data_IF_895106051083
#
_entry.id   IF_895106051083
#
_cell.length_a   1.000
_cell.length_b   1.000
_cell.length_c   1.000
_cell.angle_alpha   90.00
_cell.angle_beta   90.00
_cell.angle_gamma   90.00
#
_symmetry.space_group_name_H-M   'P 1'
#
loop_
_entity.id
_entity.type
_entity.pdbx_description
1 polymer ?
#
# COMPACT_ATOMS: atom_id res chain seq x y z
N UNK A 1 -7.47 -14.88 17.19
CA UNK A 1 -6.08 -15.41 17.08
C UNK A 1 -5.43 -14.10 17.35
N UNK A 2 -4.75 -14.39 18.84
CA UNK A 2 -4.01 -12.86 18.75
C UNK A 2 -2.67 -12.29 17.99
N UNK A 3 -2.96 -11.08 17.15
CA UNK A 3 -2.52 -11.22 16.07
C UNK A 3 -0.91 -10.60 16.20
N UNK A 4 -0.98 -10.12 17.17
CA UNK A 4 -0.07 -9.15 17.67
C UNK A 4 1.27 -10.13 18.55
N UNK A 5 1.00 -11.37 18.76
CA UNK A 5 2.14 -12.40 19.53
C UNK A 5 2.35 -13.30 18.18
N UNK A 6 2.30 -13.33 16.91
CA UNK A 6 2.97 -13.70 15.76
C UNK A 6 3.42 -12.43 14.89
N UNK A 7 2.97 -11.58 15.00
CA UNK A 7 3.61 -10.12 13.89
C UNK A 7 4.79 -9.75 13.53
N UNK A 8 5.10 -10.19 12.58
CA UNK A 8 6.68 -10.34 12.52
C UNK A 8 6.95 -9.11 11.60
N UNK A 9 7.42 -7.81 11.50
CA UNK A 9 7.34 -7.12 10.89
C UNK A 9 8.80 -7.13 10.06
N UNK A 10 8.95 -7.49 8.47
CA UNK A 10 9.80 -7.64 7.67
C UNK A 10 10.31 -6.10 7.21
N UNK A 11 11.42 -5.27 7.98
CA UNK A 11 12.25 -4.28 7.13
C UNK A 11 12.94 -4.39 5.97
N UNK A 12 12.83 -4.06 5.21
CA UNK A 12 13.70 -3.90 3.68
C UNK A 12 13.71 -2.41 3.73
N UNK A 13 15.53 -2.15 3.94
CA UNK A 13 16.16 -0.11 4.38
C UNK A 13 17.35 -0.53 3.58
N UNK A 14 17.61 -1.28 2.11
CA UNK A 14 18.58 -1.34 1.23
C UNK A 14 18.60 0.04 0.48
N UNK A 15 19.65 1.15 0.78
CA UNK A 15 19.55 2.05 0.74
C UNK A 15 19.79 2.30 -1.02
N UNK A 16 21.17 1.18 -1.42
CA UNK A 16 21.35 1.83 -2.49
C UNK A 16 20.14 1.24 -3.75
N UNK A 17 19.24 -0.06 -3.10
CA UNK A 17 17.94 -0.22 -3.75
C UNK A 17 16.40 0.48 -4.13
N UNK A 18 16.43 1.18 -2.90
CA UNK A 18 15.04 1.94 -3.08
C UNK A 18 15.57 3.83 -2.41
N UNK A 19 16.59 4.10 -3.09
CA UNK A 19 17.07 5.56 -2.80
C UNK A 19 16.50 5.80 -4.44
N UNK A 20 15.39 6.93 -4.24
CA UNK A 20 14.73 7.57 -5.17
C UNK A 20 13.99 6.36 -6.01
N UNK A 21 13.40 5.54 -5.56
CA UNK A 21 12.57 4.25 -5.90
C UNK A 21 11.09 4.91 -6.01
N UNK A 22 10.39 4.72 -7.07
CA UNK A 22 8.85 5.51 -7.49
C UNK A 22 7.95 3.87 -6.48
N UNK A 23 6.57 4.42 -6.43
CA UNK A 23 5.79 3.73 -5.40
C UNK A 23 5.55 2.37 -6.61
N UNK A 24 5.52 2.55 -8.23
CA UNK A 24 6.20 1.55 -8.72
C UNK A 24 7.40 0.56 -9.24
N UNK A 25 8.20 1.02 -7.94
CA UNK A 25 9.86 0.10 -8.52
C UNK A 25 9.11 -0.53 -7.04
N UNK A 26 8.75 -0.26 -5.59
CA UNK A 26 8.54 -0.98 -4.37
C UNK A 26 7.61 -1.66 -4.87
N UNK A 27 6.29 -1.92 -5.86
CA UNK A 27 5.41 -2.62 -6.03
C UNK A 27 5.92 -3.73 -7.16
N UNK A 28 6.85 -3.24 -8.00
CA UNK A 28 7.52 -4.60 -8.45
C UNK A 28 8.45 -5.55 -7.53
N UNK A 29 9.08 -4.65 -6.97
CA UNK A 29 10.03 -5.60 -5.82
C UNK A 29 9.13 -6.35 -4.77
N UNK A 30 7.86 -5.84 -4.54
CA UNK A 30 7.02 -6.84 -3.70
C UNK A 30 6.46 -8.03 -4.48
N UNK A 31 6.05 -7.56 -5.60
CA UNK A 31 5.52 -8.40 -6.28
C UNK A 31 6.16 -9.56 -6.08
N UNK A 32 7.90 -9.67 -6.29
CA UNK A 32 9.01 -10.69 -6.99
C UNK A 32 8.66 -11.00 -5.47
N UNK A 33 9.00 -10.18 -4.28
CA UNK A 33 8.98 -11.12 -3.19
C UNK A 33 8.22 -12.27 -2.71
N UNK A 34 6.44 -11.86 -3.34
CA UNK A 34 5.40 -12.51 -2.82
C UNK A 34 5.79 -13.65 -3.78
N UNK A 35 6.20 -13.62 -5.18
CA UNK A 35 6.26 -14.69 -5.66
C UNK A 35 7.23 -15.46 -5.66
N UNK A 36 8.40 -14.97 -4.60
CA UNK A 36 9.72 -15.86 -4.06
C UNK A 36 8.83 -16.89 -2.53
N UNK A 37 7.99 -16.26 -1.92
CA UNK A 37 7.04 -16.79 -0.85
C UNK A 37 6.28 -17.82 -1.36
N UNK A 38 5.19 -17.70 -2.36
CA UNK A 38 4.38 -18.37 -2.54
C UNK A 38 4.51 -19.93 -2.45
N UNK A 39 6.12 -20.59 -2.92
CA UNK A 39 5.90 -22.06 -2.83
C UNK A 39 6.30 -22.61 -1.18
N UNK A 40 6.46 -21.83 -0.52
CA UNK A 40 6.51 -21.94 0.90
C UNK A 40 5.52 -21.98 2.08
N UNK A 41 4.51 -21.08 1.63
CA UNK A 41 3.14 -20.99 2.26
C UNK A 41 2.07 -21.68 1.55
N UNK A 42 2.22 -21.95 0.58
CA UNK A 42 1.28 -22.65 -0.46
C UNK A 42 1.48 -24.33 0.05
N UNK A 43 0.76 -24.59 0.77
CA UNK A 43 0.33 -26.79 0.86
C UNK A 43 0.21 -27.36 0.16
N UNK A 44 -0.33 -26.39 -1.54
CA UNK A 44 -0.75 -28.00 -2.75
C UNK A 44 -0.18 -26.84 -3.91
N UNK A 45 0.87 -27.82 -4.48
CA UNK A 45 1.06 -27.48 -6.58
C UNK A 45 0.16 -27.08 -7.41
N UNK A 46 -1.34 -27.94 -6.76
CA UNK A 46 -2.41 -27.19 -7.20
C UNK A 46 -2.85 -25.26 -6.97
N UNK A 47 -2.91 -25.40 -6.17
CA UNK A 47 -3.46 -23.96 -5.53
C UNK A 47 -2.20 -23.00 -5.73
N UNK A 48 -0.65 -23.61 -5.85
CA UNK A 48 0.43 -23.01 -6.44
C UNK A 48 0.25 -22.31 -7.86
N UNK A 49 0.29 -22.97 -8.41
CA UNK A 49 -0.25 -23.00 -9.94
C UNK A 49 -1.88 -22.11 -10.08
N UNK A 50 -2.76 -22.45 -9.40
CA UNK A 50 -3.66 -21.35 -9.73
C UNK A 50 -3.42 -19.58 -9.67
N UNK A 51 -2.44 -19.42 -8.08
CA UNK A 51 -2.35 -18.39 -7.78
C UNK A 51 -1.03 -17.59 -8.88
N UNK A 52 -0.40 -18.54 -9.34
CA UNK A 52 0.46 -17.91 -10.25
C UNK A 52 0.03 -17.89 -12.14
N UNK A 53 -1.35 -18.54 -12.07
CA UNK A 53 -1.89 -18.28 -13.41
C UNK A 53 -2.78 -17.17 -13.30
N UNK A 54 -2.81 -16.73 -14.68
CA UNK A 54 -3.73 -15.10 -14.86
C UNK A 54 -5.18 -15.64 -15.39
N UNK A 55 -5.55 -16.59 -15.02
CA UNK A 55 -6.93 -17.20 -15.42
C UNK A 55 -7.75 -17.19 -14.36
N UNK A 56 -7.67 -16.87 -13.38
CA UNK A 56 -8.21 -16.45 -12.00
C UNK A 56 -10.14 -16.74 -12.12
N UNK A 57 -10.40 -16.90 -13.06
CA UNK A 57 -11.85 -16.46 -13.15
C UNK A 57 -13.05 -15.57 -12.35
N UNK A 58 -12.16 -14.27 -12.38
CA UNK A 58 -12.65 -13.51 -11.63
C UNK A 58 -12.16 -12.88 -10.46
N UNK A 59 -11.52 -13.95 -9.89
CA UNK A 59 -11.29 -13.87 -8.33
C UNK A 59 -9.50 -13.95 -8.23
N UNK A 60 -8.67 -13.01 -7.69
CA UNK A 60 -7.63 -12.61 -8.14
C UNK A 60 -7.18 -13.31 -7.06
N UNK A 61 -5.20 -13.51 -6.89
CA UNK A 61 -4.89 -14.90 -5.88
C UNK A 61 -5.30 -13.74 -4.25
N UNK A 62 -5.12 -12.61 -4.47
CA UNK A 62 -5.80 -11.71 -3.28
C UNK A 62 -6.91 -12.59 -2.45
N UNK A 63 -7.73 -12.74 -2.68
CA UNK A 63 -9.07 -13.75 -1.84
C UNK A 63 -8.42 -14.82 -1.55
N UNK A 64 -7.16 -15.52 -1.33
CA UNK A 64 -6.83 -16.54 -1.09
C UNK A 64 -5.60 -16.42 -0.20
N UNK A 65 -4.91 -15.16 -0.07
CA UNK A 65 -3.45 -14.39 0.90
C UNK A 65 -3.86 -14.34 1.94
N UNK A 66 -3.23 -13.85 3.05
CA UNK A 66 -3.31 -12.85 3.91
C UNK A 66 -3.02 -11.39 3.67
N UNK A 67 -3.42 -10.38 4.16
CA UNK A 67 -3.02 -9.11 4.45
C UNK A 67 -1.24 -9.24 4.01
N UNK A 68 -0.10 -9.83 4.88
CA UNK A 68 0.66 -9.29 4.50
C UNK A 68 1.34 -9.76 3.32
N UNK A 69 0.65 -11.07 2.36
CA UNK A 69 0.92 -11.02 0.80
C UNK A 69 0.63 -10.17 0.28
N UNK A 70 -0.78 -9.27 0.41
CA UNK A 70 -1.49 -8.53 -0.59
C UNK A 70 -0.93 -7.02 -0.17
N UNK A 71 -0.93 -6.67 0.86
CA UNK A 71 -0.31 -4.99 1.24
C UNK A 71 1.04 -5.08 1.82
N UNK A 72 2.03 -3.77 1.20
CA UNK A 72 3.04 -3.60 1.80
C UNK A 72 3.26 -2.22 2.40
N UNK A 73 3.53 -2.11 3.51
CA UNK A 73 4.09 -0.84 4.02
C UNK A 73 5.61 -0.23 3.13
N UNK A 74 4.94 1.20 2.54
CA UNK A 74 6.39 1.93 2.72
C UNK A 74 6.80 3.52 2.62
N UNK A 75 7.86 3.77 2.98
CA UNK A 75 8.18 5.50 3.24
C UNK A 75 9.03 5.75 2.35
N UNK A 76 8.76 7.37 1.91
CA UNK A 76 9.05 8.19 1.38
C UNK A 76 9.59 9.32 2.09
N UNK A 77 10.27 10.64 1.54
CA UNK A 77 10.50 11.82 2.27
C UNK A 77 9.76 11.91 2.59
N UNK A 78 8.17 12.24 2.30
CA UNK A 78 7.35 13.09 2.91
C UNK A 78 6.50 12.53 4.47
N UNK A 79 6.82 11.09 4.55
CA UNK A 79 6.45 10.25 4.99
C UNK A 79 7.66 10.38 6.43
N UNK A 80 8.66 10.83 5.82
CA UNK A 80 9.77 10.77 7.42
C UNK A 80 9.71 11.93 7.70
N UNK A 81 9.21 13.78 6.36
CA UNK A 81 8.84 14.38 6.90
C UNK A 81 7.93 14.68 7.78
N UNK A 82 7.04 14.37 7.48
CA UNK A 82 5.44 13.47 8.50
C UNK A 82 5.79 13.83 10.28
N UNK A 83 7.03 12.79 10.58
CA UNK A 83 7.48 13.00 12.23
C UNK A 83 8.06 14.48 12.80
N UNK A 84 8.17 15.40 11.91
CA UNK A 84 8.27 16.35 12.79
C UNK A 84 7.17 17.36 12.83
N UNK A 85 6.20 17.32 11.59
CA UNK A 85 5.35 17.80 11.21
C UNK A 85 3.90 17.75 12.27
N UNK A 86 3.71 16.16 12.51
CA UNK A 86 2.92 15.54 13.14
C UNK A 86 2.80 15.06 14.26
N UNK A 87 4.16 15.73 15.08
CA UNK A 87 4.25 16.04 16.49
C UNK A 87 2.94 15.95 17.16
N UNK A 88 2.45 17.03 16.97
CA UNK A 88 1.38 17.35 17.81
C UNK A 88 -0.12 17.13 16.92
N UNK A 89 -0.26 16.40 16.09
CA UNK A 89 -1.22 15.90 15.25
C UNK A 89 -1.92 14.92 16.07
N UNK A 90 -3.17 14.08 16.31
CA UNK A 90 -3.96 13.55 16.68
C UNK A 90 -3.59 12.25 15.45
N UNK A 91 -3.58 12.48 14.34
CA UNK A 91 -2.96 11.57 13.43
C UNK A 91 -1.51 10.57 13.94
N UNK A 92 -0.82 12.02 13.80
CA UNK A 92 0.58 11.46 13.82
C UNK A 92 1.42 11.34 12.76
N UNK A 93 2.56 10.26 12.92
CA UNK A 93 3.26 10.70 11.46
C UNK A 93 2.31 9.26 10.30
N UNK A 94 2.81 9.41 9.35
CA UNK A 94 1.96 8.85 7.93
C UNK A 94 2.92 7.60 7.09
N UNK A 95 2.41 6.94 6.59
CA UNK A 95 2.95 5.96 6.05
C UNK A 95 2.02 5.43 4.98
N UNK A 96 2.76 5.07 3.55
CA UNK A 96 1.89 4.54 2.68
C UNK A 96 1.46 2.93 2.35
N UNK A 97 0.41 2.41 2.27
CA UNK A 97 -0.07 1.17 2.37
C UNK A 97 -0.40 0.82 0.85
N UNK A 98 0.81 -0.17 -0.06
CA UNK A 98 0.39 -0.53 -1.04
C UNK A 98 -0.22 -1.54 -1.66
N UNK A 99 -1.13 -1.58 -2.31
CA UNK A 99 -2.03 -3.03 -2.96
C UNK A 99 -1.41 -3.94 -4.18
N UNK A 100 -0.70 -4.61 -3.88
CA UNK A 100 0.02 -5.73 -4.77
C UNK A 100 -1.37 -6.16 -6.10
N UNK A 101 -2.79 -6.64 -5.67
CA UNK A 101 -3.45 -6.82 -7.19
C UNK A 101 -3.28 -5.87 -8.62
N UNK A 102 -2.58 -4.60 -7.88
CA UNK A 102 -2.51 -3.63 -9.41
C UNK A 102 -1.38 -3.91 -10.05
N UNK A 103 -0.44 -4.85 -9.66
CA UNK A 103 0.44 -5.93 -10.71
C UNK A 103 1.27 -5.04 -10.82
N UNK A 104 2.23 -5.33 -11.52
CA UNK A 104 3.46 -4.41 -12.51
C UNK A 104 2.83 -4.06 -13.53
N UNK A 105 2.92 -2.57 -13.58
CA UNK A 105 2.67 -1.53 -14.57
C UNK A 105 3.64 -1.97 -15.74
N UNK A 106 3.52 -2.40 -17.24
CA UNK A 106 4.31 -2.02 -18.38
C UNK A 106 5.31 -0.72 -18.18
N UNK A 107 6.61 -0.76 -18.91
CA UNK A 107 6.91 0.91 -19.24
C UNK A 107 5.84 2.08 -19.82
N UNK A 108 5.47 1.28 -20.70
CA UNK A 108 4.33 2.52 -21.09
C UNK A 108 3.63 2.78 -20.32
N UNK A 109 2.99 1.82 -19.40
CA UNK A 109 1.85 2.14 -18.64
C UNK A 109 1.99 2.82 -17.43
N UNK A 110 3.41 3.07 -17.21
CA UNK A 110 4.26 4.29 -16.41
C UNK A 110 4.73 5.49 -16.89
N UNK A 111 4.27 5.78 -17.85
CA UNK A 111 4.70 6.86 -18.97
C UNK A 111 3.44 7.64 -18.60
N UNK A 112 2.64 8.43 -17.95
CA UNK A 112 1.65 8.68 -17.86
C UNK A 112 1.98 10.68 -16.59
N UNK A 113 1.36 11.70 -17.37
CA UNK A 113 2.01 12.75 -16.63
C UNK A 113 1.23 12.78 -15.03
N UNK A 114 1.44 12.49 -14.31
CA UNK A 114 0.70 12.93 -12.69
C UNK A 114 -0.19 14.26 -12.89
N UNK A 115 -1.20 13.99 -12.44
CA UNK A 115 -2.13 15.63 -12.12
C UNK A 115 -1.55 16.23 -11.31
N UNK A 116 -1.78 17.59 -11.00
CA UNK A 116 -0.82 18.39 -10.22
C UNK A 116 -1.20 18.28 -8.79
N UNK A 117 -2.80 18.26 -8.73
CA UNK A 117 -3.47 18.02 -7.08
C UNK A 117 -3.70 16.93 -6.81
N UNK A 118 -2.67 15.27 -7.39
CA UNK A 118 -3.25 14.02 -6.85
C UNK A 118 -1.70 13.46 -7.17
N UNK A 119 -1.41 12.66 -6.03
CA UNK A 119 -0.31 12.03 -6.00
C UNK A 119 -0.15 10.68 -6.99
N UNK A 120 0.42 10.32 -7.28
CA UNK A 120 0.27 9.29 -8.72
C UNK A 120 -0.77 9.04 -9.20
N UNK A 121 -1.54 10.37 -9.82
CA UNK A 121 -2.77 9.87 -10.50
C UNK A 121 -2.92 10.52 -11.53
N UNK A 122 -3.37 10.51 -12.61
CA UNK A 122 -3.27 10.74 -13.85
C UNK A 122 -4.52 11.65 -13.97
N UNK A 123 -5.55 11.80 -13.61
CA UNK A 123 -7.00 12.63 -13.96
C UNK A 123 -7.34 13.39 -12.19
N UNK A 124 -8.10 14.21 -13.14
CA UNK A 124 -8.89 14.87 -11.90
C UNK A 124 -10.03 14.14 -10.84
N UNK A 125 -10.08 12.58 -11.47
CA UNK A 125 -11.73 11.84 -10.66
C UNK A 125 -11.01 11.65 -9.48
N UNK A 126 -11.36 11.65 -8.18
CA UNK A 126 -11.04 11.39 -6.90
C UNK A 126 -11.24 9.65 -6.53
N UNK A 127 -11.49 9.19 -7.44
CA UNK A 127 -12.10 7.77 -7.62
C UNK A 127 -10.86 7.14 -8.00
N UNK A 128 -10.04 7.63 -8.76
CA UNK A 128 -9.04 6.89 -9.66
C UNK A 128 -8.05 6.16 -8.21
N UNK A 129 -7.86 4.85 -8.46
CA UNK A 129 -7.34 4.19 -7.82
C UNK A 129 -5.19 4.30 -8.08
N UNK A 130 -4.78 4.69 -7.73
CA UNK A 130 -3.12 4.84 -7.78
C UNK A 130 -2.68 3.32 -7.12
N UNK A 131 -3.39 2.39 -6.52
CA UNK A 131 -2.72 1.32 -5.52
C UNK A 131 -1.91 1.62 -4.63
N UNK A 132 -1.91 2.98 -4.56
CA UNK A 132 -1.99 2.85 -2.39
C UNK A 132 -2.36 3.86 -1.80
N UNK A 133 -2.18 4.34 -0.70
CA UNK A 133 -2.93 5.39 0.16
C UNK A 133 -2.06 5.69 1.38
N UNK A 134 -2.35 6.56 1.88
CA UNK A 134 -1.78 7.08 3.45
C UNK A 134 -2.45 6.24 4.37
N UNK A 135 -1.55 5.97 5.44
CA UNK A 135 -2.32 5.81 6.88
C UNK A 135 -1.59 6.43 7.83
N UNK A 136 -2.16 7.12 9.37
CA UNK A 136 -1.61 7.02 10.26
C UNK A 136 -0.27 5.65 10.69
N UNK A 137 0.78 5.79 11.28
CA UNK A 137 1.73 5.07 11.14
C UNK A 137 1.34 3.77 12.49
N UNK A 138 0.28 4.70 13.39
CA UNK A 138 -0.35 3.99 14.53
C UNK A 138 -1.28 3.30 14.12
N UNK A 139 -2.07 3.19 13.02
CA UNK A 139 -2.90 2.51 12.66
C UNK A 139 -3.33 1.35 11.90
N UNK A 140 -1.27 1.15 11.23
CA UNK A 140 -1.27 0.11 10.60
C UNK A 140 -1.67 -1.32 10.79
N UNK A 141 -1.52 -1.83 12.14
CA UNK A 141 -1.60 -2.66 12.08
C UNK A 141 -3.56 -3.31 12.15
N UNK A 142 -4.07 -2.11 12.50
CA UNK A 142 -6.14 -2.06 12.16
C UNK A 142 -6.27 -2.12 10.55
N UNK A 143 -5.13 -1.36 10.22
CA UNK A 143 -5.36 -1.59 8.79
C UNK A 143 -5.28 -2.92 7.56
N UNK A 144 -4.15 -3.65 8.20
CA UNK A 144 -4.26 -5.08 8.05
C UNK A 144 -4.93 -5.96 8.54
N UNK A 145 -5.62 -5.86 9.44
CA UNK A 145 -6.68 -6.66 10.44
C UNK A 145 -8.11 -6.12 9.16
N UNK A 146 -8.49 -5.27 8.66
CA UNK A 146 -9.47 -4.29 8.16
C UNK A 146 -9.30 -5.10 6.63
N UNK A 147 -7.67 -4.95 6.04
CA UNK A 147 -7.79 -5.73 4.68
C UNK A 147 -7.81 -7.37 4.74
N UNK A 148 -8.03 -8.02 5.36
CA UNK A 148 -8.14 -8.95 5.78
C UNK A 148 -9.31 -9.49 5.01
N UNK A 149 -10.21 -9.20 4.75
CA UNK A 149 -11.30 -8.93 3.88
C UNK A 149 -11.03 -8.01 2.53
N UNK A 150 -10.72 -8.71 1.24
CA UNK A 150 -9.88 -7.92 0.46
C UNK A 150 -10.81 -7.10 -0.17
N UNK A 151 -12.08 -6.89 -0.44
CA UNK A 151 -13.22 -6.28 -0.71
C UNK A 151 -13.23 -4.46 -0.04
N UNK A 152 -12.67 -4.91 1.08
CA UNK A 152 -12.18 -3.81 2.15
C UNK A 152 -11.12 -2.64 1.12
N UNK A 153 -10.26 -3.28 0.48
CA UNK A 153 -9.12 -2.11 0.31
C UNK A 153 -10.44 -1.51 -0.84
N UNK A 154 -10.99 -1.68 -1.92
CA UNK A 154 -11.88 -0.32 -2.74
C UNK A 154 -12.84 0.39 -1.36
N UNK A 155 -13.51 -0.35 -0.49
CA UNK A 155 -14.22 0.07 -0.26
C UNK A 155 -13.98 1.42 1.01
N UNK A 156 -12.61 1.04 1.05
CA UNK A 156 -12.11 2.33 2.08
C UNK A 156 -10.88 2.97 1.64
N UNK A 157 -10.54 2.91 0.11
CA UNK A 157 -9.53 3.39 -0.42
C UNK A 157 -9.85 4.86 -0.69
N UNK A 158 -8.60 5.67 -0.24
CA UNK A 158 -8.66 7.03 -0.42
C UNK A 158 -7.39 7.68 -1.33
N UNK A 159 -8.04 8.46 -2.36
CA UNK A 159 -7.28 8.99 -3.30
C UNK A 159 -5.82 9.82 -2.31
N UNK A 160 -4.39 9.54 -2.68
CA UNK A 160 -3.44 10.69 -2.56
C UNK A 160 -3.47 11.85 -3.21
N UNK A 161 -3.42 13.47 -2.25
CA UNK A 161 -2.70 13.38 -0.84
C UNK A 161 -3.84 12.93 0.08
N UNK A 162 -5.08 12.24 0.14
CA UNK A 162 -5.91 12.31 1.33
C UNK A 162 -5.76 11.14 2.09
N UNK A 163 -6.22 11.21 3.26
CA UNK A 163 -6.32 9.79 3.82
C UNK A 163 -7.43 9.90 5.30
N UNK A 164 -7.69 8.97 5.38
CA UNK A 164 -8.60 8.34 6.56
C UNK A 164 -8.19 9.08 8.20
N UNK A 165 -8.21 9.57 8.96
CA UNK A 165 -8.09 9.59 10.01
C UNK A 165 -9.33 9.82 11.09
N UNK A 166 -9.38 9.04 12.17
CA UNK A 166 -10.24 8.98 13.34
C UNK A 166 -11.91 9.07 12.21
N UNK A 167 -12.17 8.53 11.26
CA UNK A 167 -13.52 8.51 10.29
C UNK A 167 -13.52 9.04 9.48
N UNK A 168 -12.53 10.16 9.27
CA UNK A 168 -12.81 11.55 8.67
C UNK A 168 -11.99 11.34 7.30
N UNK A 169 -12.20 12.03 6.21
CA UNK A 169 -11.07 12.07 5.10
C UNK A 169 -10.39 13.60 5.42
N UNK A 170 -9.23 14.33 5.32
CA UNK A 170 -7.83 14.75 5.33
C UNK A 170 -7.51 14.65 4.44
N UNK A 171 -6.56 16.25 3.95
CA UNK A 171 -5.66 16.05 3.33
C UNK A 171 -4.37 16.75 3.79
N UNK A 172 -3.75 15.24 3.94
CA UNK A 172 -2.05 14.95 4.51
C UNK A 172 -1.39 16.38 4.67
N UNK A 173 -1.43 17.37 3.26
CA UNK A 173 -0.96 18.32 3.22
C UNK A 173 -1.12 19.33 3.51
N UNK A 174 -2.57 19.84 3.85
CA UNK A 174 -3.22 20.49 4.11
C UNK A 174 -2.75 20.55 5.86
N UNK A 175 -2.85 19.51 6.63
CA UNK A 175 -2.40 19.37 7.94
C UNK A 175 -1.09 20.01 8.61
N UNK A 176 -0.29 19.54 6.89
CA UNK A 176 1.10 20.18 7.71
C UNK A 176 1.13 22.02 7.53
N UNK A 177 0.14 22.18 6.65
CA UNK A 177 0.40 23.79 6.58
C UNK A 177 -0.58 24.78 7.47
N UNK A 178 -1.13 24.03 8.08
CA UNK A 178 -2.37 24.32 9.23
C UNK A 178 -1.18 24.68 10.65
N UNK A 179 0.02 24.21 10.49
CA UNK A 179 0.57 24.46 11.82
C UNK A 179 2.28 25.04 11.44
N UNK A 180 2.89 25.61 10.62
CA UNK A 180 4.03 26.02 9.86
C UNK A 180 3.27 27.75 9.83
#
# INVERSE_FOLDING_TARGET
MDLLSHHQLLINDDIKKFNGATSHDIRDHFNAWVTYQLPQIVGSPEVLKYLLSNDNNGLGPQYFLSPRYNFCLFVDDFCLDSLEFFENSSSGPVVKILSKPWGNLTLQEREYKIHPEWHDGETDDEFEMVGWMYTPIHSYVRWFDTLEVPSNWEAFYVRPPTMIDEGSIVNVEEELCRKS
#
